data_IF_525112237505
#
_entry.id   IF_525112237505
#
_cell.length_a   1.000
_cell.length_b   1.000
_cell.length_c   1.000
_cell.angle_alpha   90.00
_cell.angle_beta   90.00
_cell.angle_gamma   90.00
#
_symmetry.space_group_name_H-M   'P 1'
#
loop_
_entity.id
_entity.type
_entity.pdbx_description
1 polymer ?
#
# COMPACT_ATOMS: atom_id res chain seq x y z
N UNK A 1 -17.95 -53.91 42.35
CA UNK A 1 -16.82 -53.37 41.65
C UNK A 1 -17.03 -53.02 39.90
N UNK A 2 -17.61 -52.08 39.75
CA UNK A 2 -17.63 -50.79 40.05
C UNK A 2 -18.29 -49.73 38.93
N UNK A 3 -19.03 -48.47 39.03
CA UNK A 3 -19.87 -48.04 38.47
C UNK A 3 -19.00 -46.80 36.99
N UNK A 4 -19.84 -46.53 35.99
CA UNK A 4 -19.28 -45.58 35.26
C UNK A 4 -20.20 -45.06 34.47
N UNK A 5 -20.44 -43.90 34.69
CA UNK A 5 -21.03 -42.87 34.41
C UNK A 5 -21.81 -42.72 33.20
N UNK A 6 -23.08 -42.31 33.08
CA UNK A 6 -24.21 -41.53 31.87
C UNK A 6 -23.73 -40.42 31.85
N UNK A 7 -23.48 -40.08 30.42
CA UNK A 7 -22.87 -38.73 30.16
C UNK A 7 -24.24 -38.06 30.09
N UNK A 8 -24.68 -36.90 30.39
CA UNK A 8 -26.08 -36.35 29.95
C UNK A 8 -25.76 -34.52 29.41
N UNK A 9 -24.83 -34.67 28.37
CA UNK A 9 -24.26 -33.77 27.15
C UNK A 9 -24.56 -34.05 26.02
N UNK A 10 -24.89 -35.12 25.57
CA UNK A 10 -24.85 -35.54 23.75
C UNK A 10 -26.04 -34.85 23.15
N UNK A 11 -25.46 -33.70 23.04
CA UNK A 11 -26.14 -32.69 21.96
C UNK A 11 -26.15 -33.48 20.51
N UNK A 12 -27.02 -34.26 20.06
CA UNK A 12 -27.04 -34.31 18.96
C UNK A 12 -27.16 -32.64 17.71
N UNK A 13 -26.36 -32.68 17.29
CA UNK A 13 -26.39 -31.66 16.14
C UNK A 13 -27.06 -31.91 14.70
N UNK A 14 -28.72 -32.09 14.94
CA UNK A 14 -29.39 -32.49 13.93
C UNK A 14 -28.95 -30.98 12.90
N UNK A 15 -28.23 -31.26 12.31
CA UNK A 15 -27.86 -29.76 11.07
C UNK A 15 -29.21 -29.83 10.41
N UNK A 16 -30.03 -29.49 10.68
CA UNK A 16 -31.10 -29.21 10.03
C UNK A 16 -30.37 -27.81 9.01
N UNK A 17 -29.41 -28.69 7.94
CA UNK A 17 -29.11 -28.02 6.07
C UNK A 17 -30.38 -27.52 5.74
N UNK A 18 -31.30 -26.65 6.05
CA UNK A 18 -32.18 -26.32 4.76
C UNK A 18 -31.30 -25.54 3.78
N UNK A 19 -30.68 -26.19 2.85
CA UNK A 19 -30.41 -25.62 1.50
C UNK A 19 -31.45 -25.10 1.03
N UNK A 20 -31.84 -23.76 1.16
CA UNK A 20 -32.47 -22.95 0.11
C UNK A 20 -31.41 -23.35 -1.23
N UNK A 21 -32.72 -24.07 -1.85
CA UNK A 21 -32.38 -24.14 -3.39
C UNK A 21 -31.81 -22.93 -4.27
N UNK A 22 -30.57 -22.91 -4.22
CA UNK A 22 -30.27 -21.80 -5.24
C UNK A 22 -30.64 -21.81 -6.27
N UNK A 23 -31.07 -20.96 -7.22
CA UNK A 23 -31.65 -20.53 -8.82
C UNK A 23 -30.19 -20.99 -9.15
N UNK A 24 -30.81 -22.29 -10.30
CA UNK A 24 -29.61 -22.80 -10.71
C UNK A 24 -28.88 -21.63 -11.99
N UNK A 25 -29.90 -20.53 -12.41
CA UNK A 25 -29.33 -19.68 -13.26
C UNK A 25 -28.22 -18.45 -12.51
N UNK A 26 -28.23 -18.42 -10.88
CA UNK A 26 -27.29 -17.58 -10.15
C UNK A 26 -26.00 -18.85 -10.35
N UNK A 27 -26.25 -19.94 -9.86
CA UNK A 27 -24.77 -20.77 -9.94
C UNK A 27 -23.94 -20.70 -11.14
N UNK A 28 -25.13 -20.95 -12.35
CA UNK A 28 -24.58 -20.99 -13.86
C UNK A 28 -23.64 -19.57 -14.02
N UNK A 29 -24.55 -18.04 -13.62
CA UNK A 29 -23.43 -16.69 -13.63
C UNK A 29 -22.42 -16.75 -12.70
N UNK A 30 -22.67 -17.56 -11.25
CA UNK A 30 -21.71 -17.41 -10.29
C UNK A 30 -20.18 -17.96 -11.15
N UNK A 31 -20.08 -19.33 -11.21
CA UNK A 31 -19.41 -19.99 -12.44
C UNK A 31 -18.75 -19.12 -13.47
N UNK A 32 -19.56 -18.45 -14.49
CA UNK A 32 -18.75 -17.52 -15.33
C UNK A 32 -17.84 -16.10 -15.07
N UNK A 33 -18.33 -15.74 -13.68
CA UNK A 33 -17.55 -14.50 -13.22
C UNK A 33 -16.24 -15.27 -12.52
N UNK A 34 -16.33 -16.24 -12.19
CA UNK A 34 -14.96 -17.03 -11.10
C UNK A 34 -14.03 -17.33 -12.25
N UNK A 35 -14.55 -17.99 -13.17
CA UNK A 35 -13.96 -18.69 -14.82
C UNK A 35 -12.98 -17.02 -15.55
N UNK A 36 -13.80 -15.95 -15.27
CA UNK A 36 -13.42 -14.59 -15.69
C UNK A 36 -12.20 -14.22 -15.04
N UNK A 37 -12.37 -14.46 -13.73
CA UNK A 37 -11.38 -14.22 -12.79
C UNK A 37 -9.73 -14.88 -12.86
N UNK A 38 -10.00 -16.08 -13.22
CA UNK A 38 -8.96 -17.15 -13.35
C UNK A 38 -8.44 -17.17 -14.90
N UNK A 39 -9.15 -15.97 -15.87
CA UNK A 39 -8.79 -15.96 -17.14
C UNK A 39 -7.21 -15.04 -17.19
N UNK A 40 -7.10 -14.16 -16.19
CA UNK A 40 -5.66 -13.52 -16.13
C UNK A 40 -4.44 -14.54 -15.73
N UNK A 41 -3.53 -14.75 -16.48
CA UNK A 41 -2.42 -15.35 -16.24
C UNK A 41 -1.48 -14.23 -15.47
N UNK A 42 -1.08 -13.08 -15.86
CA UNK A 42 -0.54 -12.06 -15.21
C UNK A 42 -0.70 -11.66 -14.17
N UNK A 43 -1.92 -11.25 -13.61
CA UNK A 43 -2.56 -10.80 -12.15
C UNK A 43 -3.67 -12.23 -11.78
N UNK A 44 -2.85 -13.20 -11.07
CA UNK A 44 -3.39 -14.26 -10.81
C UNK A 44 -4.41 -14.43 -9.21
N UNK A 45 -5.37 -13.71 -9.47
CA UNK A 45 -6.45 -13.31 -8.13
C UNK A 45 -7.40 -14.66 -7.68
N UNK A 46 -7.23 -15.18 -8.55
CA UNK A 46 -7.78 -16.80 -8.49
C UNK A 46 -7.95 -18.00 -9.22
N UNK A 47 -7.21 -18.85 -8.64
CA UNK A 47 -7.01 -20.44 -9.69
C UNK A 47 -8.09 -21.74 -9.69
N UNK A 48 -8.37 -21.98 -10.51
CA UNK A 48 -8.99 -23.21 -10.67
C UNK A 48 -8.28 -23.99 -9.95
N UNK A 49 -8.39 -24.76 -9.33
CA UNK A 49 -8.04 -26.61 -8.63
C UNK A 49 -8.40 -27.57 -9.30
N UNK A 50 -9.45 -27.90 -9.19
CA UNK A 50 -10.61 -28.31 -9.98
C UNK A 50 -11.43 -27.97 -10.18
N UNK A 51 -12.80 -28.52 -11.31
CA UNK A 51 -13.84 -27.89 -12.24
C UNK A 51 -14.81 -27.57 -10.93
N UNK A 52 -14.98 -26.24 -10.61
CA UNK A 52 -15.90 -25.71 -9.65
C UNK A 52 -15.23 -25.42 -8.09
N UNK A 53 -13.88 -25.64 -7.93
CA UNK A 53 -12.93 -25.20 -6.73
C UNK A 53 -12.25 -24.35 -7.57
N UNK A 54 -12.00 -23.35 -6.37
CA UNK A 54 -11.36 -22.16 -6.61
C UNK A 54 -10.21 -21.94 -5.22
N UNK A 55 -9.39 -21.42 -5.52
CA UNK A 55 -8.20 -20.67 -4.35
C UNK A 55 -7.92 -19.35 -5.21
N UNK A 56 -7.17 -18.65 -3.40
CA UNK A 56 -6.23 -17.41 -4.08
C UNK A 56 -4.94 -17.84 -3.79
N UNK A 57 -4.18 -17.27 -4.85
CA UNK A 57 -2.92 -18.06 -4.73
C UNK A 57 -1.63 -17.09 -4.35
N UNK A 58 -2.29 -16.33 -2.60
CA UNK A 58 -1.58 -15.35 -1.70
C UNK A 58 -0.06 -15.63 -2.30
N UNK A 59 0.60 -16.38 -2.22
CA UNK A 59 2.20 -16.52 -2.44
C UNK A 59 2.66 -15.59 -3.65
N UNK A 60 1.53 -15.87 -4.63
CA UNK A 60 1.88 -15.51 -5.96
C UNK A 60 1.85 -13.77 -6.12
N UNK A 61 0.19 -13.88 -5.50
CA UNK A 61 -0.23 -12.57 -5.80
C UNK A 61 0.01 -11.53 -4.80
N UNK A 62 0.91 -11.82 -3.74
CA UNK A 62 1.08 -10.63 -2.61
C UNK A 62 2.34 -9.78 -2.97
N UNK A 63 3.22 -10.56 -3.88
CA UNK A 63 4.26 -9.14 -4.13
C UNK A 63 3.68 -8.61 -5.17
N UNK A 64 3.17 -9.02 -6.50
CA UNK A 64 2.45 -8.15 -7.19
C UNK A 64 1.45 -7.33 -6.64
N UNK A 65 0.57 -7.19 -5.76
CA UNK A 65 -0.06 -6.50 -4.99
C UNK A 65 0.86 -5.48 -4.53
N UNK A 66 1.40 -6.20 -3.60
CA UNK A 66 2.40 -4.72 -2.77
C UNK A 66 3.31 -3.74 -4.22
N UNK A 67 3.82 -4.27 -5.35
CA UNK A 67 4.65 -3.99 -6.16
C UNK A 67 3.84 -2.98 -7.29
N UNK A 68 2.67 -3.68 -7.39
CA UNK A 68 1.35 -2.42 -8.09
C UNK A 68 1.16 -1.18 -7.16
N UNK A 69 0.77 -1.36 -5.92
CA UNK A 69 0.82 -0.33 -5.14
C UNK A 69 1.83 0.23 -4.79
N UNK A 70 3.21 0.02 -4.71
CA UNK A 70 4.33 0.88 -4.93
C UNK A 70 4.26 1.67 -6.22
N UNK A 71 4.09 0.85 -7.24
CA UNK A 71 4.18 1.70 -8.83
C UNK A 71 2.57 2.75 -8.35
N UNK A 72 1.76 2.99 -8.04
CA UNK A 72 0.81 3.76 -8.20
C UNK A 72 1.24 4.78 -6.59
N UNK A 73 2.13 4.74 -5.77
CA UNK A 73 2.72 6.24 -5.00
C UNK A 73 3.70 6.57 -5.76
N UNK A 74 4.41 5.68 -6.65
CA UNK A 74 5.29 6.15 -7.89
C UNK A 74 4.60 7.60 -8.53
N UNK A 75 3.57 6.53 -9.24
CA UNK A 75 3.20 7.46 -10.43
C UNK A 75 2.64 8.87 -9.66
N UNK A 76 1.98 8.86 -8.24
CA UNK A 76 1.41 10.01 -7.43
C UNK A 76 2.74 10.86 -7.07
N UNK A 77 3.49 10.40 -6.89
CA UNK A 77 4.83 11.41 -6.27
C UNK A 77 5.41 11.73 -7.58
N UNK A 78 5.87 10.89 -8.85
CA UNK A 78 6.87 11.44 -9.78
C UNK A 78 6.06 11.75 -11.10
N UNK A 79 4.65 11.23 -11.10
CA UNK A 79 4.32 11.55 -12.44
C UNK A 79 3.96 9.79 -13.29
N UNK A 80 3.08 10.37 -14.07
CA UNK A 80 3.31 8.72 -15.18
C UNK A 80 4.24 8.51 -16.18
N UNK A 81 4.87 9.98 -15.99
CA UNK A 81 6.31 9.33 -17.10
C UNK A 81 7.35 8.78 -16.50
N UNK A 82 7.48 8.80 -15.11
CA UNK A 82 8.22 7.97 -13.81
C UNK A 82 7.48 6.72 -14.07
N UNK A 83 6.51 5.82 -13.88
CA UNK A 83 5.49 4.98 -13.81
C UNK A 83 6.38 4.26 -15.07
N UNK A 84 5.92 4.84 -15.91
CA UNK A 84 6.25 4.60 -18.00
C UNK A 84 7.80 3.84 -17.77
N UNK A 85 8.91 4.97 -17.53
CA UNK A 85 10.48 4.51 -17.94
C UNK A 85 10.50 3.30 -16.80
N UNK A 86 10.19 3.60 -15.43
CA UNK A 86 10.28 2.29 -14.68
C UNK A 86 9.78 1.04 -14.78
N UNK A 87 8.39 0.96 -15.30
CA UNK A 87 8.11 -0.35 -15.77
C UNK A 87 8.77 -1.06 -17.04
N UNK A 88 9.54 0.20 -17.84
CA UNK A 88 10.05 -0.62 -19.19
C UNK A 88 11.81 -1.38 -19.01
N UNK A 89 12.59 -0.10 -17.42
CA UNK A 89 13.51 -0.67 -16.80
C UNK A 89 13.56 -2.15 -16.44
N UNK A 90 12.09 -2.18 -15.25
CA UNK A 90 11.74 -3.50 -14.64
C UNK A 90 11.48 -4.60 -15.89
N UNK A 91 10.97 -4.55 -17.01
CA UNK A 91 11.06 -5.37 -17.85
C UNK A 91 11.97 -5.91 -18.46
N UNK A 92 12.88 -4.71 -19.14
CA UNK A 92 14.10 -5.54 -19.75
C UNK A 92 15.24 -5.90 -18.81
N UNK A 93 15.92 -5.59 -17.74
CA UNK A 93 16.16 -5.91 -16.89
C UNK A 93 17.66 -4.80 -16.90
N UNK A 94 18.39 -4.32 -18.24
CA UNK A 94 19.30 -3.81 -17.91
C UNK A 94 19.01 -3.34 -19.46
N UNK A 95 19.30 -1.71 -20.04
CA UNK A 95 18.84 -1.13 -20.59
C UNK A 95 19.52 0.30 -21.05
N UNK A 96 20.16 0.56 -22.31
CA UNK A 96 20.49 2.04 -22.58
C UNK A 96 19.53 3.07 -22.66
N UNK A 97 19.62 4.09 -22.48
CA UNK A 97 18.82 5.64 -22.33
C UNK A 97 18.09 5.85 -23.72
N UNK A 98 19.19 5.37 -24.75
CA UNK A 98 18.54 5.31 -26.34
C UNK A 98 17.65 4.60 -26.77
N UNK A 99 17.79 3.16 -26.01
CA UNK A 99 16.85 1.79 -26.25
C UNK A 99 15.35 2.56 -26.07
N UNK A 100 15.38 2.90 -24.34
CA UNK A 100 14.65 3.31 -23.86
C UNK A 100 13.54 4.17 -24.60
N UNK A 101 14.19 5.30 -24.71
CA UNK A 101 13.75 6.55 -25.80
C UNK A 101 12.81 6.18 -26.66
N UNK A 102 13.00 5.26 -27.41
CA UNK A 102 12.46 4.64 -28.63
C UNK A 102 11.43 3.99 -28.58
N UNK A 103 11.36 3.17 -27.25
CA UNK A 103 10.58 2.61 -26.67
C UNK A 103 9.29 2.96 -25.95
N UNK A 104 9.53 3.83 -25.03
CA UNK A 104 9.04 4.70 -24.07
C UNK A 104 8.34 6.07 -25.03
N UNK A 105 8.78 6.13 -25.82
CA UNK A 105 8.28 7.76 -27.14
C UNK A 105 8.55 8.72 -26.55
N UNK A 106 9.49 8.88 -25.99
CA UNK A 106 9.76 10.17 -25.29
C UNK A 106 11.06 10.78 -25.83
N UNK A 107 11.69 11.95 -25.63
CA UNK A 107 12.45 12.40 -25.86
C UNK A 107 13.57 12.33 -25.13
N UNK A 108 14.77 11.80 -25.76
CA UNK A 108 16.20 11.64 -25.03
C UNK A 108 16.65 12.93 -23.37
N UNK A 109 16.39 14.07 -23.54
CA UNK A 109 16.00 15.08 -22.75
C UNK A 109 15.18 15.03 -21.67
N UNK A 110 13.60 14.92 -22.07
CA UNK A 110 12.75 14.48 -20.96
C UNK A 110 13.11 13.03 -20.35
N UNK A 111 13.33 12.11 -20.72
CA UNK A 111 13.92 11.34 -20.16
C UNK A 111 14.81 11.62 -18.97
N UNK A 112 16.32 12.02 -19.40
CA UNK A 112 17.06 12.27 -18.52
C UNK A 112 16.70 13.01 -17.26
N UNK A 113 16.01 14.00 -17.41
CA UNK A 113 15.56 14.82 -16.31
C UNK A 113 14.09 13.90 -15.52
N UNK A 114 13.56 12.86 -16.28
CA UNK A 114 12.99 11.69 -15.26
C UNK A 114 14.05 10.76 -14.61
N UNK A 115 14.81 10.43 -15.32
CA UNK A 115 15.97 9.67 -14.82
C UNK A 115 16.77 10.30 -13.42
N UNK A 116 17.16 11.63 -13.67
CA UNK A 116 17.90 12.28 -12.75
C UNK A 116 16.88 12.35 -11.46
N UNK A 117 15.60 12.25 -11.21
CA UNK A 117 14.47 12.42 -10.17
C UNK A 117 14.46 11.18 -9.55
N UNK A 118 14.47 9.85 -10.53
CA UNK A 118 14.26 8.47 -9.98
C UNK A 118 15.82 8.33 -9.26
N UNK A 119 16.62 8.58 -9.66
CA UNK A 119 18.19 7.89 -9.05
C UNK A 119 18.41 9.02 -7.38
N UNK A 120 17.62 10.01 -7.54
CA UNK A 120 17.05 10.65 -6.18
C UNK A 120 16.28 9.60 -5.40
N UNK A 121 15.67 9.12 -5.72
CA UNK A 121 14.81 8.32 -4.85
C UNK A 121 15.16 6.58 -5.01
N UNK A 122 16.34 6.25 -5.40
CA UNK A 122 16.79 5.30 -5.55
C UNK A 122 15.97 4.11 -6.45
N UNK A 123 15.31 4.76 -7.20
CA UNK A 123 14.43 4.16 -8.05
C UNK A 123 15.09 2.99 -8.94
N UNK A 124 16.24 3.38 -9.68
CA UNK A 124 17.40 3.06 -10.76
C UNK A 124 18.26 2.95 -10.35
N UNK A 125 19.87 2.55 -11.34
CA UNK A 125 20.80 2.50 -10.89
C UNK A 125 22.18 2.73 -12.68
N UNK A 126 22.89 4.04 -12.32
CA UNK A 126 23.63 3.59 -13.74
C UNK A 126 24.77 2.61 -13.69
N UNK A 127 24.65 1.03 -14.24
CA UNK A 127 26.07 0.34 -14.15
C UNK A 127 26.95 0.92 -15.02
N UNK A 128 27.49 1.40 -14.63
CA UNK A 128 28.51 1.69 -15.89
C UNK A 128 29.52 0.14 -16.18
N UNK A 129 29.93 -0.34 -17.25
CA UNK A 129 29.85 -0.97 -18.77
C UNK A 129 31.24 -0.24 -19.03
N UNK A 130 32.93 -0.49 -18.28
CA UNK A 130 33.83 -0.50 -18.49
C UNK A 130 34.12 -1.28 -19.96
N UNK A 131 34.82 -0.44 -21.06
CA UNK A 131 34.98 -1.27 -22.64
C UNK A 131 36.54 -1.05 -22.68
N UNK A 132 37.35 -0.61 -21.84
CA UNK A 132 39.03 -0.77 -21.46
C UNK A 132 39.27 -0.79 -20.44
N UNK A 133 40.58 -1.64 -20.44
CA UNK A 133 41.27 -1.84 -18.88
C UNK A 133 40.97 -0.93 -18.18
N UNK A 134 41.47 0.34 -18.95
CA UNK A 134 41.89 1.65 -17.70
C UNK A 134 40.23 1.87 -16.86
N UNK A 135 39.39 1.32 -17.49
CA UNK A 135 38.15 1.90 -17.03
C UNK A 135 37.89 3.61 -16.78
N UNK A 136 38.42 4.02 -18.05
CA UNK A 136 37.58 5.57 -18.22
C UNK A 136 36.02 5.50 -18.70
N UNK A 137 35.86 6.37 -17.64
CA UNK A 137 34.39 6.39 -17.98
C UNK A 137 33.73 7.30 -19.18
N UNK A 138 34.98 7.99 -19.79
CA UNK A 138 34.83 8.73 -21.22
C UNK A 138 33.97 7.58 -22.52
N UNK A 139 34.78 6.33 -21.92
CA UNK A 139 35.10 5.07 -22.92
C UNK A 139 33.99 4.33 -22.50
N UNK A 140 33.48 4.53 -21.54
CA UNK A 140 32.14 3.29 -20.71
C UNK A 140 31.06 3.27 -21.71
N UNK A 141 30.43 2.50 -21.40
CA UNK A 141 28.84 2.31 -21.75
C UNK A 141 28.06 2.18 -20.46
N UNK A 142 27.22 3.19 -20.57
CA UNK A 142 25.85 2.58 -19.03
C UNK A 142 25.03 2.37 -19.26
N UNK A 143 24.45 1.22 -18.58
CA UNK A 143 23.23 0.84 -18.65
C UNK A 143 22.62 1.30 -17.32
N UNK A 144 21.10 0.76 -17.56
CA UNK A 144 20.49 1.12 -16.12
C UNK A 144 19.96 -0.14 -15.90
N UNK A 145 19.64 0.06 -14.59
CA UNK A 145 19.02 -0.87 -13.94
C UNK A 145 17.96 -0.54 -12.33
N UNK A 146 16.59 -1.71 -12.56
CA UNK A 146 15.86 -1.41 -11.77
C UNK A 146 16.54 -1.50 -10.29
N UNK A 147 16.20 -0.64 -9.51
CA UNK A 147 16.14 -1.02 -7.90
C UNK A 147 15.37 -1.14 -6.87
N UNK A 148 14.32 -2.22 -7.41
CA UNK A 148 13.43 -2.27 -6.74
C UNK A 148 13.20 -2.24 -5.24
N UNK A 149 13.79 -2.90 -4.89
CA UNK A 149 13.64 -3.37 -3.54
C UNK A 149 14.33 -2.64 -2.59
N UNK A 150 15.60 -2.07 -2.77
CA UNK A 150 15.86 -0.93 -1.90
C UNK A 150 15.21 0.29 -1.64
N UNK A 151 14.36 0.56 -3.03
CA UNK A 151 13.39 1.99 -3.00
C UNK A 151 12.14 1.58 -2.38
N UNK A 152 11.61 0.33 -2.55
CA UNK A 152 10.57 0.19 -1.57
C UNK A 152 10.98 -0.26 -0.09
N UNK A 153 12.12 -0.74 -0.12
CA UNK A 153 12.14 -0.33 1.92
C UNK A 153 12.66 1.24 1.84
N UNK A 154 13.56 2.11 0.83
CA UNK A 154 13.17 3.54 1.32
C UNK A 154 12.00 4.25 1.58
N UNK A 155 11.31 3.82 0.63
CA UNK A 155 9.85 4.46 0.68
C UNK A 155 9.07 3.80 1.59
N UNK A 156 9.42 2.15 2.55
CA UNK A 156 8.97 2.12 3.95
C UNK A 156 9.41 2.91 5.08
N UNK A 157 10.53 3.30 5.08
CA UNK A 157 11.04 3.87 6.15
C UNK A 157 10.79 5.60 5.90
N UNK A 158 10.19 6.49 4.56
CA UNK A 158 9.88 7.01 4.66
C UNK A 158 8.43 7.75 4.97
N UNK A 159 7.58 6.33 4.68
CA UNK A 159 6.39 6.59 5.16
C UNK A 159 6.08 6.26 6.68
N UNK A 160 7.52 5.33 7.06
CA UNK A 160 7.24 5.41 8.86
C UNK A 160 7.81 6.70 9.74
N UNK A 161 8.49 7.52 8.62
CA UNK A 161 9.13 8.56 9.27
C UNK A 161 7.82 9.93 9.78
N UNK A 162 7.15 9.82 7.92
CA UNK A 162 6.26 10.94 7.74
C UNK A 162 4.55 10.46 9.01
N UNK A 163 4.94 9.41 9.31
CA UNK A 163 3.99 8.73 10.60
C UNK A 163 4.00 9.35 11.89
N UNK A 164 5.39 9.56 11.79
CA UNK A 164 6.21 10.34 13.20
C UNK A 164 5.84 11.17 13.15
N UNK A 165 6.49 12.36 11.66
CA UNK A 165 5.75 13.94 11.63
C UNK A 165 4.22 14.40 12.20
N UNK A 166 3.09 13.25 11.42
CA UNK A 166 2.15 13.51 11.81
C UNK A 166 1.74 13.50 13.01
N UNK A 167 2.06 12.47 14.10
CA UNK A 167 1.72 12.20 15.38
C UNK A 167 2.32 13.53 16.11
N UNK A 168 3.91 14.11 15.60
CA UNK A 168 4.48 14.78 16.26
C UNK A 168 3.54 16.24 16.21
N UNK A 169 3.52 16.41 14.74
CA UNK A 169 1.93 17.96 14.49
C UNK A 169 1.10 17.81 15.12
N UNK A 170 0.75 16.59 15.77
CA UNK A 170 -0.61 16.66 16.49
C UNK A 170 -0.43 16.62 18.19
N UNK A 171 1.02 16.52 18.33
CA UNK A 171 1.46 16.43 19.39
C UNK A 171 1.48 18.42 20.22
N UNK A 172 2.11 18.94 18.87
CA UNK A 172 2.30 20.18 18.62
C UNK A 172 1.32 20.60 19.14
N UNK A 173 -0.06 21.12 18.45
CA UNK A 173 -1.39 21.44 18.44
C UNK A 173 -2.17 21.21 19.89
N UNK A 174 -1.70 19.77 19.95
CA UNK A 174 -2.65 19.51 21.59
C UNK A 174 -1.86 20.45 22.58
N UNK A 175 -0.35 20.61 22.51
CA UNK A 175 0.32 21.58 23.91
C UNK A 175 -0.25 22.78 23.95
N UNK A 176 0.11 23.08 22.35
CA UNK A 176 -0.34 25.03 22.43
C UNK A 176 -1.61 24.98 22.48
N UNK A 177 -2.94 24.01 23.01
CA UNK A 177 -3.72 24.02 23.03
C UNK A 177 -4.28 23.73 24.32
N UNK A 178 -3.29 23.36 25.18
CA UNK A 178 -3.29 22.66 26.45
C UNK A 178 -4.17 23.26 27.32
N UNK A 179 -4.34 24.62 27.94
CA UNK A 179 -5.10 25.33 28.55
C UNK A 179 -6.34 25.32 28.23
N UNK A 180 -6.66 25.41 27.33
CA UNK A 180 -8.39 24.51 26.82
C UNK A 180 -8.36 23.26 26.85
N UNK A 181 -7.48 22.50 26.38
CA UNK A 181 -8.02 21.51 26.53
C UNK A 181 -8.44 21.07 28.16
N UNK A 182 -7.30 21.71 29.15
CA UNK A 182 -7.79 21.12 30.49
C UNK A 182 -9.01 21.33 31.43
N UNK A 183 -8.84 23.03 30.39
CA UNK A 183 -10.48 23.49 30.64
C UNK A 183 -11.45 22.75 30.51
N UNK A 184 -11.52 22.25 28.94
CA UNK A 184 -12.70 21.34 28.84
C UNK A 184 -12.68 19.59 29.60
N UNK A 185 -11.69 19.31 30.03
CA UNK A 185 -11.54 17.98 30.46
C UNK A 185 -12.00 17.97 32.08
N UNK A 186 -12.46 19.36 32.67
CA UNK A 186 -12.78 19.44 33.76
C UNK A 186 -14.72 18.46 34.21
N UNK A 187 -14.27 17.81 34.70
CA UNK A 187 -15.80 17.04 35.17
C UNK A 187 -16.99 17.50 35.19
N UNK A 188 -16.87 19.38 35.69
CA UNK A 188 -18.41 20.24 35.04
C UNK A 188 -18.19 20.74 34.25
N UNK A 189 -17.33 20.92 32.97
CA UNK A 189 -17.68 21.44 32.56
C UNK A 189 -17.76 20.25 31.11
N UNK A 190 -17.11 19.04 31.32
CA UNK A 190 -17.25 18.02 30.04
C UNK A 190 -18.79 17.85 29.78
N UNK A 191 -19.49 18.11 28.45
CA UNK A 191 -20.69 17.94 28.00
C UNK A 191 -21.40 19.00 28.37
N UNK A 192 -21.39 20.55 29.04
CA UNK A 192 -21.51 21.44 28.70
C UNK A 192 -20.77 22.76 28.63
N UNK A 193 -20.06 22.25 27.49
CA UNK A 193 -19.30 22.95 26.58
C UNK A 193 -19.50 24.14 26.20
N UNK A 194 -20.70 23.98 25.44
CA UNK A 194 -21.62 25.00 25.01
C UNK A 194 -22.22 26.06 25.42
N UNK A 195 -22.98 25.80 26.58
CA UNK A 195 -22.96 26.77 28.15
C UNK A 195 -22.03 27.26 28.81
N UNK A 196 -21.11 26.53 28.64
CA UNK A 196 -20.00 27.51 30.09
C UNK A 196 -18.75 27.64 29.22
N UNK A 197 -18.57 27.59 27.86
CA UNK A 197 -17.47 28.27 27.34
C UNK A 197 -17.48 29.52 26.52
N UNK A 198 -16.78 30.44 26.58
CA UNK A 198 -16.92 31.87 25.97
C UNK A 198 -17.10 30.99 23.78
N UNK A 199 -17.43 32.18 23.24
CA UNK A 199 -17.71 31.96 21.56
C UNK A 199 -16.13 31.49 21.33
N UNK A 200 -14.96 32.23 21.29
CA UNK A 200 -14.43 31.90 20.85
C UNK A 200 -13.26 30.65 21.14
N UNK A 201 -13.28 30.36 22.70
CA UNK A 201 -13.26 28.92 22.62
C UNK A 201 -13.54 28.08 22.24
N UNK A 202 -15.20 27.74 22.16
CA UNK A 202 -15.70 27.34 21.49
C UNK A 202 -15.34 27.02 19.81
N UNK A 203 -15.33 27.99 19.64
CA UNK A 203 -14.42 27.95 18.05
C UNK A 203 -13.11 27.57 17.70
N UNK A 204 -11.97 27.65 18.72
CA UNK A 204 -10.72 27.26 18.78
C UNK A 204 -11.27 25.34 19.27
N UNK A 205 -11.97 25.73 20.14
CA UNK A 205 -11.78 23.74 20.45
C UNK A 205 -12.24 23.18 19.06
N UNK A 206 -13.14 23.57 18.24
CA UNK A 206 -13.72 22.99 16.96
C UNK A 206 -12.51 23.00 15.76
N UNK A 207 -11.91 23.68 15.64
CA UNK A 207 -10.32 23.98 14.57
C UNK A 207 -9.92 22.83 15.52
N UNK A 208 -9.43 22.99 16.92
CA UNK A 208 -8.57 21.74 16.91
C UNK A 208 -8.82 20.38 17.01
N UNK A 209 -10.17 19.50 17.22
CA UNK A 209 -11.11 18.82 16.83
C UNK A 209 -11.10 18.03 15.65
N UNK A 210 -10.98 19.60 14.64
CA UNK A 210 -11.27 19.33 12.99
C UNK A 210 -9.65 18.69 12.97
N UNK A 211 -8.82 19.42 13.18
CA UNK A 211 -7.39 19.17 13.02
C UNK A 211 -7.09 17.51 13.51
N UNK A 212 -7.43 17.55 14.58
CA UNK A 212 -7.31 15.88 14.98
C UNK A 212 -7.78 14.92 14.46
N UNK A 213 -9.25 15.38 14.05
CA UNK A 213 -9.85 14.16 13.02
C UNK A 213 -8.76 14.53 11.67
N UNK A 214 -8.34 15.04 11.34
CA UNK A 214 -7.66 15.11 9.75
C UNK A 214 -6.60 14.66 9.74
N UNK A 215 -5.65 14.81 11.27
CA UNK A 215 -4.25 14.80 11.77
C UNK A 215 -4.27 12.96 11.42
N UNK A 216 -5.21 12.63 12.26
CA UNK A 216 -5.60 10.75 12.62
C UNK A 216 -5.80 9.93 11.21
N UNK A 217 -6.95 10.45 10.38
CA UNK A 217 -7.30 9.95 9.09
C UNK A 217 -5.76 10.15 8.06
N UNK A 218 -5.07 11.24 8.30
CA UNK A 218 -4.02 11.00 7.54
C UNK A 218 -2.71 9.70 8.00
N UNK A 219 -2.72 9.55 9.45
CA UNK A 219 -2.01 8.59 9.99
C UNK A 219 -2.26 7.10 9.49
N UNK A 220 -4.30 6.88 9.58
CA UNK A 220 -4.50 5.52 9.20
C UNK A 220 -3.98 5.32 7.88
N UNK A 221 -4.27 6.67 6.86
CA UNK A 221 -3.77 6.21 5.75
C UNK A 221 -2.64 5.99 6.06
N UNK A 222 -1.49 6.58 6.16
CA UNK A 222 -0.33 6.19 5.94
C UNK A 222 0.06 5.04 6.39
N UNK A 223 -0.40 4.36 7.47
CA UNK A 223 -0.34 3.10 8.07
C UNK A 223 -1.08 2.10 7.14
N UNK A 224 -2.21 2.43 6.90
CA UNK A 224 -2.76 1.15 5.68
C UNK A 224 -1.60 0.91 4.06
N UNK A 225 -1.02 1.97 4.17
CA UNK A 225 0.09 1.71 3.09
C UNK A 225 1.31 0.97 3.69
N UNK A 226 1.86 1.42 4.84
CA UNK A 226 2.94 0.68 5.38
C UNK A 226 2.56 -1.02 5.56
N UNK A 227 1.37 -1.06 5.89
CA UNK A 227 1.03 -2.59 6.49
C UNK A 227 1.23 -3.32 4.56
N UNK A 228 0.70 -2.93 3.69
CA UNK A 228 0.85 -3.24 2.32
C UNK A 228 2.09 -3.90 1.88
N UNK A 229 3.33 -3.03 2.61
CA UNK A 229 4.57 -3.51 2.09
C UNK A 229 5.17 -4.28 3.48
N UNK A 230 4.77 -4.36 4.78
CA UNK A 230 5.23 -5.15 5.67
C UNK A 230 4.68 -6.72 5.55
N UNK A 231 3.81 -7.11 4.62
CA UNK A 231 3.42 -8.73 4.58
C UNK A 231 3.99 -9.01 3.39
N UNK A 232 5.15 -8.04 3.08
CA UNK A 232 6.48 -8.91 1.96
C UNK A 232 7.91 -9.05 2.35
N UNK A 233 7.87 -8.83 4.15
CA UNK A 233 9.17 -9.38 4.60
C UNK A 233 8.48 -10.55 5.30
N UNK A 234 7.40 -11.02 5.65
CA UNK A 234 6.68 -12.35 6.16
C UNK A 234 6.75 -13.77 5.38
N UNK A 235 7.04 -13.29 4.13
CA UNK A 235 7.40 -14.47 2.92
C UNK A 235 8.29 -14.70 2.58
#
# INVERSE_FOLDING_TARGET
>A
MAEGEDDPFGMGMQSSASASSGDPRIMTLLLQHLKLLCSDAREPFLREASPGSFYVPFTELTPLVVKYTFKQYLKQILGSSCLRIFNFVEQEHLTDVKELAKRVLMRESDIRNVLDRMQEFNLIEFQEIPKTQDRSAIRAAFALRSNYRNALSAMKSCLIHNMGEVLESLEDIRFDNKILLDKVSRNDVKGREQELLLAGELKQLQKYYEFERQTLAKFFRLRSAVDVFEFMDGI
#
